data_IF_909232238975
#
_entry.id   IF_909232238975
#
_cell.length_a   1.000
_cell.length_b   1.000
_cell.length_c   1.000
_cell.angle_alpha   90.00
_cell.angle_beta   90.00
_cell.angle_gamma   90.00
#
_symmetry.space_group_name_H-M   'P 1'
#
loop_
_entity.id
_entity.type
_entity.pdbx_description
1 polymer ?
#
# COMPACT_ATOMS: atom_id res chain seq x y z
N UNK A 1 -8.92 36.57 13.85
CA UNK A 1 -10.39 35.21 14.79
C UNK A 1 -10.28 34.68 13.70
N UNK A 2 -9.38 33.64 14.04
CA UNK A 2 -8.99 32.29 13.24
C UNK A 2 -10.73 31.55 12.88
N UNK A 3 -11.35 31.17 11.98
CA UNK A 3 -12.31 30.91 11.96
C UNK A 3 -12.26 29.41 12.15
N UNK A 4 -13.13 29.03 13.02
CA UNK A 4 -13.52 27.24 13.44
C UNK A 4 -13.71 26.89 12.58
N UNK A 5 -12.40 25.91 11.89
CA UNK A 5 -13.22 25.28 10.80
C UNK A 5 -14.24 24.53 11.31
N UNK A 6 -15.58 24.58 10.20
CA UNK A 6 -16.96 23.80 10.51
C UNK A 6 -17.14 22.54 10.28
N UNK A 7 -15.77 21.87 9.60
CA UNK A 7 -15.45 20.24 9.43
C UNK A 7 -14.13 19.64 10.13
N UNK A 8 -14.41 18.49 10.21
CA UNK A 8 -12.53 17.79 10.59
C UNK A 8 -11.91 17.47 9.62
N UNK A 9 -10.71 17.96 9.37
CA UNK A 9 -9.49 17.68 8.28
C UNK A 9 -9.15 16.35 8.23
N UNK A 10 -9.67 15.56 9.18
CA UNK A 10 -8.84 13.88 9.31
C UNK A 10 -9.77 13.67 8.67
N UNK A 11 -11.04 13.74 8.98
CA UNK A 11 -12.85 12.68 8.81
C UNK A 11 -12.40 13.43 6.95
N UNK A 12 -12.23 14.33 6.32
CA UNK A 12 -12.20 14.70 5.43
C UNK A 12 -11.12 13.83 4.41
N UNK A 13 -9.88 13.87 5.20
CA UNK A 13 -9.12 13.27 4.50
C UNK A 13 -8.93 11.94 3.98
N UNK A 14 -9.70 11.31 5.28
CA UNK A 14 -10.03 9.94 4.72
C UNK A 14 -10.75 9.61 4.13
N UNK A 15 -11.76 10.53 3.79
CA UNK A 15 -12.93 10.15 2.55
C UNK A 15 -12.52 10.58 1.55
N UNK A 16 -11.60 12.16 1.21
CA UNK A 16 -11.00 11.78 -0.17
C UNK A 16 -9.87 10.77 -0.26
N UNK A 17 -9.14 10.16 0.58
CA UNK A 17 -8.46 9.08 0.52
C UNK A 17 -9.37 7.61 -0.08
N UNK A 18 -10.79 7.70 0.43
CA UNK A 18 -10.95 6.55 -0.12
C UNK A 18 -11.95 6.99 -1.54
N UNK A 19 -12.51 7.98 -1.96
CA UNK A 19 -12.68 8.54 -3.04
C UNK A 19 -11.59 8.10 -4.22
N UNK A 20 -10.26 8.45 -4.23
CA UNK A 20 -9.52 8.59 -4.39
C UNK A 20 -8.98 6.85 -5.24
N UNK A 21 -8.94 6.23 -3.94
CA UNK A 21 -8.59 5.13 -3.80
C UNK A 21 -9.70 4.29 -4.93
N UNK A 22 -10.77 4.25 -5.25
CA UNK A 22 -11.75 3.43 -5.65
C UNK A 22 -11.92 4.13 -7.18
N UNK A 23 -11.74 5.39 -7.04
CA UNK A 23 -11.18 5.90 -8.71
C UNK A 23 -10.36 6.31 -9.39
N UNK A 24 -9.57 6.74 -8.92
CA UNK A 24 -8.16 7.08 -9.52
C UNK A 24 -7.86 8.63 -8.83
N UNK A 25 -7.14 9.25 -9.53
CA UNK A 25 -6.64 10.64 -9.56
C UNK A 25 -7.53 11.24 -10.47
N UNK A 26 -7.22 11.17 -11.72
CA UNK A 26 -7.52 11.46 -13.00
C UNK A 26 -9.59 11.67 -13.00
N UNK A 27 -9.94 10.68 -12.70
CA UNK A 27 -11.40 10.50 -12.83
C UNK A 27 -12.14 11.15 -11.62
N UNK A 28 -11.47 11.54 -10.77
CA UNK A 28 -11.81 12.37 -9.67
C UNK A 28 -11.97 13.57 -9.94
N UNK A 29 -12.80 14.51 -9.71
CA UNK A 29 -13.11 15.96 -10.14
C UNK A 29 -12.80 16.51 -8.53
N UNK A 30 -12.73 17.91 -9.06
CA UNK A 30 -12.78 18.77 -7.85
C UNK A 30 -14.35 18.64 -7.52
N UNK A 31 -15.72 18.74 -8.36
CA UNK A 31 -17.20 18.51 -7.97
C UNK A 31 -17.23 17.12 -7.34
N UNK A 32 -16.55 16.22 -7.52
CA UNK A 32 -16.75 15.31 -6.89
C UNK A 32 -16.33 14.87 -5.50
N UNK A 33 -15.36 15.90 -5.15
CA UNK A 33 -14.80 15.99 -4.11
C UNK A 33 -15.43 16.69 -2.84
N UNK A 34 -16.04 17.70 -4.07
CA UNK A 34 -16.81 18.86 -3.28
C UNK A 34 -18.29 18.10 -2.59
N UNK A 35 -18.74 17.54 -3.34
CA UNK A 35 -19.99 16.75 -3.23
C UNK A 35 -19.68 15.43 -2.52
N UNK A 36 -18.71 14.57 -2.35
CA UNK A 36 -18.59 13.58 -1.84
C UNK A 36 -18.00 14.03 -0.12
N UNK A 37 -17.03 14.96 0.27
CA UNK A 37 -16.34 15.39 1.52
C UNK A 37 -17.57 16.51 2.18
N UNK A 38 -18.77 16.87 1.30
CA UNK A 38 -19.70 17.91 2.01
C UNK A 38 -18.70 18.69 2.37
N UNK A 39 -17.91 19.52 2.25
CA UNK A 39 -17.22 20.58 2.02
C UNK A 39 -17.03 21.72 1.32
N UNK A 40 -17.61 22.93 1.23
CA UNK A 40 -17.26 24.08 0.27
C UNK A 40 -15.75 24.38 -0.47
N UNK A 41 -15.76 24.40 -1.76
CA UNK A 41 -14.16 24.08 -2.69
C UNK A 41 -13.39 25.30 -2.04
N UNK A 42 -13.80 26.08 -1.52
CA UNK A 42 -12.91 26.88 -0.45
C UNK A 42 -12.38 26.87 0.66
N UNK A 43 -13.03 25.92 1.51
CA UNK A 43 -12.36 25.18 2.06
C UNK A 43 -11.65 23.97 2.50
N UNK A 44 -11.65 22.97 1.24
CA UNK A 44 -10.72 22.01 0.48
C UNK A 44 -9.34 22.81 0.18
N UNK A 45 -9.40 24.13 -1.00
CA UNK A 45 -8.14 25.01 -0.72
C UNK A 45 -7.69 25.75 0.32
N UNK A 46 -8.35 25.92 0.81
CA UNK A 46 -8.11 26.44 2.15
C UNK A 46 -7.20 25.55 2.94
N UNK A 47 -7.56 24.36 2.94
CA UNK A 47 -6.98 22.92 4.33
C UNK A 47 -5.91 22.21 3.40
N UNK A 48 -6.34 21.67 2.39
CA UNK A 48 -5.55 20.71 1.63
C UNK A 48 -4.92 20.99 0.42
N UNK A 49 -4.82 22.60 0.18
CA UNK A 49 -4.55 22.91 -1.48
C UNK A 49 -5.27 22.83 -2.17
N UNK A 50 -4.56 22.38 -3.51
CA UNK A 50 -5.13 22.00 -4.62
C UNK A 50 -5.26 20.22 -4.79
N UNK A 51 -6.27 20.20 -5.74
CA UNK A 51 -6.27 18.42 -5.92
C UNK A 51 -5.15 17.44 -5.68
N UNK A 52 -4.44 17.97 -6.67
CA UNK A 52 -2.85 16.96 -6.13
C UNK A 52 -2.21 17.27 -4.98
N UNK A 53 -2.56 18.16 -4.06
CA UNK A 53 -1.92 18.23 -2.61
C UNK A 53 -2.51 17.40 -1.71
N UNK A 54 -4.04 17.62 -1.97
CA UNK A 54 -4.72 16.41 -1.60
C UNK A 54 -4.21 14.77 -1.65
N UNK A 55 -4.27 14.86 -2.68
CA UNK A 55 -4.31 13.70 -3.69
C UNK A 55 -2.54 12.91 -2.51
N UNK A 56 -1.45 13.88 -2.68
CA UNK A 56 -0.40 13.21 -1.95
C UNK A 56 -0.67 12.81 -0.25
N UNK A 57 -1.18 14.13 0.12
CA UNK A 57 -1.99 13.79 1.35
C UNK A 57 -2.69 12.65 1.98
N UNK A 58 -3.65 11.99 0.87
CA UNK A 58 -4.15 10.53 1.20
C UNK A 58 -2.86 9.56 0.97
N UNK A 59 -1.90 9.77 -0.09
CA UNK A 59 -1.02 8.83 0.08
C UNK A 59 -0.35 8.75 1.41
N UNK A 60 0.44 9.79 2.14
CA UNK A 60 0.88 9.77 2.59
C UNK A 60 -0.04 9.42 4.00
N UNK A 61 -1.23 9.36 4.41
CA UNK A 61 -2.42 9.08 5.32
C UNK A 61 -2.60 7.59 4.73
N UNK A 62 -2.57 6.91 3.70
CA UNK A 62 -2.38 5.28 3.61
C UNK A 62 -1.57 4.76 3.71
N UNK A 63 -0.27 5.51 3.88
CA UNK A 63 1.21 5.01 3.85
C UNK A 63 1.34 4.61 5.73
N UNK A 64 0.61 5.49 6.92
CA UNK A 64 0.55 5.26 7.84
C UNK A 64 0.10 3.89 8.78
N UNK A 65 -0.39 3.01 7.73
CA UNK A 65 -0.82 1.74 7.97
C UNK A 65 -0.15 0.80 7.83
N UNK A 66 1.20 1.38 7.40
CA UNK A 66 2.55 -0.03 6.83
C UNK A 66 2.99 -0.47 8.26
N UNK A 67 3.40 0.07 9.24
CA UNK A 67 4.18 0.05 10.19
C UNK A 67 3.20 -1.43 11.30
N UNK A 68 1.88 -1.30 10.88
CA UNK A 68 0.95 -2.58 11.78
C UNK A 68 1.29 -3.41 10.85
N UNK A 69 1.17 -3.09 9.57
CA UNK A 69 1.23 -4.48 8.37
C UNK A 69 2.64 -4.94 8.64
N UNK A 70 3.99 -4.73 8.89
CA UNK A 70 5.12 -5.10 8.76
C UNK A 70 5.54 -5.58 10.04
N UNK A 71 4.97 -4.82 11.13
CA UNK A 71 5.56 -4.97 12.33
C UNK A 71 6.48 -6.16 12.81
N UNK A 72 5.10 -7.46 12.75
CA UNK A 72 5.70 -9.27 12.82
C UNK A 72 7.13 -8.98 12.26
N UNK A 73 7.46 -8.45 11.37
CA UNK A 73 8.61 -8.74 10.79
C UNK A 73 9.72 -7.92 11.71
N UNK A 74 9.38 -7.02 12.67
CA UNK A 74 10.44 -6.44 13.61
C UNK A 74 10.48 -6.67 14.73
N UNK A 75 9.45 -8.21 14.77
CA UNK A 75 9.68 -8.79 16.51
C UNK A 75 10.62 -9.60 16.59
N UNK A 76 11.31 -9.90 18.31
CA UNK A 76 11.82 -11.40 18.39
C UNK A 76 11.51 -12.24 17.93
N UNK A 77 12.65 -13.14 17.87
CA UNK A 77 11.67 -14.41 17.13
C UNK A 77 12.08 -15.20 15.75
N UNK A 78 11.42 -16.12 15.13
CA UNK A 78 12.10 -16.96 13.96
C UNK A 78 10.88 -15.93 12.98
N UNK A 79 11.85 -15.30 11.70
CA UNK A 79 11.04 -14.64 11.20
C UNK A 79 10.50 -15.04 9.55
N UNK A 80 11.15 -16.27 9.46
CA UNK A 80 9.98 -16.69 8.21
C UNK A 80 8.57 -17.24 8.37
N UNK A 81 8.26 -17.65 9.57
CA UNK A 81 6.49 -17.53 10.06
C UNK A 81 6.16 -16.05 9.92
N UNK A 82 6.70 -15.44 10.51
CA UNK A 82 5.96 -13.59 9.97
C UNK A 82 6.18 -13.44 8.81
N UNK A 83 7.08 -13.76 7.40
CA UNK A 83 7.47 -13.54 6.16
C UNK A 83 6.40 -14.18 5.59
N UNK A 84 5.52 -15.98 5.71
CA UNK A 84 4.78 -16.32 5.57
C UNK A 84 3.11 -15.62 5.71
N UNK A 85 3.53 -15.12 7.10
CA UNK A 85 2.02 -14.80 6.93
C UNK A 85 1.42 -13.39 6.85
N UNK A 86 2.73 -12.76 6.19
CA UNK A 86 2.61 -11.62 5.25
C UNK A 86 2.00 -11.96 4.27
N UNK A 87 2.79 -12.81 3.60
CA UNK A 87 2.16 -12.69 2.44
C UNK A 87 0.91 -13.68 1.78
N UNK A 88 0.53 -14.53 3.00
CA UNK A 88 -0.62 -15.09 3.01
C UNK A 88 -1.81 -13.85 3.34
N UNK A 89 -1.59 -12.77 4.28
CA UNK A 89 -2.44 -11.65 4.43
C UNK A 89 -2.59 -11.44 3.52
N UNK A 90 -1.91 -10.68 2.45
CA UNK A 90 -1.67 -9.98 1.21
C UNK A 90 -2.25 -10.76 0.42
N UNK A 91 -2.22 -12.09 0.28
CA UNK A 91 -3.24 -12.72 -0.52
C UNK A 91 -5.02 -12.73 -0.68
N UNK A 92 -5.05 -13.13 0.74
CA UNK A 92 -6.20 -13.20 1.52
C UNK A 92 -6.59 -11.58 0.98
N UNK A 93 -6.21 -10.69 1.47
CA UNK A 93 -6.64 -9.52 1.25
C UNK A 93 -7.14 -9.08 0.16
N UNK A 94 -6.05 -9.40 -0.99
CA UNK A 94 -6.55 -9.21 -2.83
C UNK A 94 -7.90 -10.47 -2.94
N UNK A 95 -7.99 -11.10 -2.46
CA UNK A 95 -9.55 -12.18 -2.99
C UNK A 95 -10.43 -11.90 -1.88
N UNK A 96 -10.38 -11.08 -0.78
CA UNK A 96 -11.40 -11.13 0.28
C UNK A 96 -12.48 -10.05 -0.78
N UNK A 97 -13.71 -9.98 -1.26
CA UNK A 97 -14.87 -8.94 -1.66
C UNK A 97 -14.76 -7.68 -1.69
N UNK A 98 -14.67 -7.43 -0.23
CA UNK A 98 -14.65 -5.71 0.21
C UNK A 98 -13.74 -5.00 0.03
N UNK A 99 -12.59 -5.64 -0.22
CA UNK A 99 -11.27 -4.80 -0.37
C UNK A 99 -10.68 -5.35 -1.82
N UNK A 100 -10.84 -6.11 -2.10
CA UNK A 100 -10.33 -6.71 -3.72
C UNK A 100 -10.30 -5.29 -4.48
N UNK A 101 -12.09 -4.93 -4.78
CA UNK A 101 -11.79 -3.95 -5.89
C UNK A 101 -10.72 -2.98 -5.89
N UNK A 102 -10.32 -2.91 -5.27
CA UNK A 102 -10.01 -0.97 -5.07
C UNK A 102 -8.04 -1.76 -4.90
N UNK A 103 -7.69 -3.10 -4.57
CA UNK A 103 -6.15 -3.03 -4.78
C UNK A 103 -5.37 -2.25 -3.70
N UNK A 104 -4.17 -2.24 -4.28
CA UNK A 104 -2.94 -1.20 -3.26
C UNK A 104 -3.03 0.24 -4.04
N UNK A 105 -3.50 0.96 -3.02
CA UNK A 105 -3.04 2.35 -3.79
C UNK A 105 -1.96 3.06 -3.67
N UNK A 106 -0.66 2.53 -3.23
CA UNK A 106 0.68 3.03 -3.97
C UNK A 106 0.41 2.07 -5.61
N UNK A 107 0.22 0.64 -5.66
CA UNK A 107 0.87 0.55 -6.72
C UNK A 107 -0.52 0.83 -7.30
N UNK A 108 -1.68 1.82 -7.91
CA UNK A 108 -2.64 2.34 -8.71
C UNK A 108 -1.47 3.76 -8.70
N UNK A 109 -1.51 4.29 -7.77
CA UNK A 109 -1.17 5.38 -8.03
C UNK A 109 0.94 5.48 -8.83
N UNK A 110 1.25 4.25 -8.71
CA UNK A 110 2.64 3.69 -9.59
C UNK A 110 2.18 3.47 -10.72
N UNK A 111 0.76 3.05 -11.13
CA UNK A 111 0.61 2.93 -12.28
C UNK A 111 -0.19 3.74 -13.27
N UNK A 112 -0.57 5.06 -12.31
CA UNK A 112 -1.18 5.88 -12.71
C UNK A 112 -0.26 7.20 -12.97
N UNK A 113 0.30 7.97 -11.88
CA UNK A 113 0.50 9.31 -11.73
C UNK A 113 2.14 8.51 -11.85
N UNK A 114 3.04 7.86 -11.36
CA UNK A 114 4.23 8.24 -11.07
C UNK A 114 4.84 8.42 -12.59
N UNK A 115 4.68 8.09 -13.54
CA UNK A 115 5.19 8.03 -14.88
C UNK A 115 5.13 9.54 -15.39
N UNK A 116 4.39 10.30 -14.70
CA UNK A 116 4.42 12.12 -14.78
C UNK A 116 4.26 12.78 -14.20
N UNK A 117 4.37 12.45 -12.57
CA UNK A 117 4.39 13.30 -11.38
C UNK A 117 5.53 12.71 -10.70
N UNK A 118 6.63 13.54 -10.36
CA UNK A 118 7.74 13.24 -9.42
C UNK A 118 7.42 12.99 -8.45
N UNK A 119 6.48 13.95 -8.06
CA UNK A 119 6.03 13.75 -6.48
C UNK A 119 5.14 12.80 -5.94
N UNK A 120 4.41 12.01 -6.57
CA UNK A 120 4.00 10.87 -7.06
C UNK A 120 4.58 9.24 -6.67
N UNK A 121 5.71 9.57 -7.96
CA UNK A 121 6.88 8.54 -7.75
C UNK A 121 7.57 8.50 -6.73
N UNK A 122 8.15 9.93 -6.15
CA UNK A 122 9.07 9.72 -4.87
C UNK A 122 8.20 9.30 -3.59
N UNK A 123 6.90 9.75 -3.53
CA UNK A 123 6.02 8.88 -2.59
C UNK A 123 6.22 7.40 -2.78
N UNK A 124 6.00 6.70 -4.08
CA UNK A 124 5.52 5.45 -4.23
C UNK A 124 7.13 4.77 -3.71
N UNK A 125 8.12 5.44 -4.42
CA UNK A 125 9.57 4.72 -4.35
C UNK A 125 9.78 4.59 -2.72
N UNK A 126 9.60 5.86 -2.13
CA UNK A 126 9.68 5.98 -0.68
C UNK A 126 8.57 4.90 0.35
N UNK A 127 7.90 4.31 -0.17
CA UNK A 127 6.98 3.36 -0.03
C UNK A 127 7.41 2.36 -0.09
N UNK A 128 7.79 1.64 -1.07
CA UNK A 128 8.74 0.41 -1.65
C UNK A 128 10.32 -0.02 -1.05
N UNK A 129 11.12 1.42 -0.70
CA UNK A 129 12.34 1.45 -0.16
C UNK A 129 11.98 1.19 0.92
N UNK A 130 10.62 1.30 1.87
CA UNK A 130 10.53 0.96 3.42
C UNK A 130 9.98 -0.43 3.52
N UNK A 131 9.24 -1.12 2.78
CA UNK A 131 9.28 -2.33 2.61
C UNK A 131 9.94 -3.24 2.05
N UNK A 132 10.66 -2.99 1.15
CA UNK A 132 12.10 -3.46 0.57
C UNK A 132 13.16 -3.52 2.12
N UNK A 133 13.61 -2.30 2.43
CA UNK A 133 13.74 -2.57 3.82
C UNK A 133 13.50 -3.23 5.06
N UNK A 134 12.34 -3.38 5.54
CA UNK A 134 11.78 -4.22 6.42
C UNK A 134 12.01 -5.76 5.95
N UNK A 135 11.68 -6.18 4.93
CA UNK A 135 11.87 -7.47 4.23
C UNK A 135 13.43 -8.14 4.32
N UNK A 136 14.09 -7.37 3.58
CA UNK A 136 15.43 -7.42 4.11
C UNK A 136 15.66 -7.79 4.99
N UNK A 137 15.71 -6.99 6.28
CA UNK A 137 16.76 -6.92 7.60
C UNK A 137 16.14 -7.86 7.82
N UNK A 138 14.51 -8.44 8.08
CA UNK A 138 13.97 -9.47 8.26
C UNK A 138 15.13 -10.87 7.57
N UNK A 139 14.88 -11.24 6.90
CA UNK A 139 15.35 -12.09 5.70
C UNK A 139 17.32 -12.20 6.45
N UNK A 140 17.67 -11.07 6.47
CA UNK A 140 18.95 -11.04 6.79
C UNK A 140 19.04 -11.85 8.40
N UNK A 141 18.47 -11.55 8.97
CA UNK A 141 18.04 -11.99 10.50
C UNK A 141 17.70 -13.74 10.39
N UNK A 142 16.86 -14.01 9.79
CA UNK A 142 16.21 -15.42 9.47
C UNK A 142 17.39 -16.00 8.86
N UNK A 143 18.45 -15.54 8.07
CA UNK A 143 19.47 -16.25 7.56
C UNK A 143 20.56 -16.59 9.05
N UNK A 144 21.06 -15.62 10.14
CA UNK A 144 21.69 -15.65 10.86
C UNK A 144 21.30 -16.54 11.80
N UNK A 145 19.76 -16.32 11.56
CA UNK A 145 19.13 -18.04 12.86
C UNK A 145 19.06 -18.88 12.28
N UNK A 146 19.85 -19.48 10.92
CA UNK A 146 19.37 -20.74 10.55
C UNK A 146 18.41 -21.10 9.60
N UNK A 147 17.25 -20.20 9.67
CA UNK A 147 15.85 -20.46 9.09
C UNK A 147 16.36 -19.89 7.30
N UNK A 148 16.99 -19.91 6.68
CA UNK A 148 16.96 -19.67 5.37
C UNK A 148 17.82 -20.40 4.61
N UNK A 149 17.51 -21.03 3.69
CA UNK A 149 18.43 -22.19 2.90
C UNK A 149 19.33 -21.32 2.61
N UNK A 150 20.75 -22.56 2.43
CA UNK A 150 21.55 -21.68 1.74
C UNK A 150 21.56 -21.38 0.28
N UNK A 151 22.53 -20.63 -0.70
CA UNK A 151 22.49 -20.01 -1.21
C UNK A 151 20.92 -18.99 -1.93
N UNK A 152 20.51 -18.42 -0.94
CA UNK A 152 19.66 -17.45 -0.76
C UNK A 152 19.71 -16.53 -0.24
N UNK A 153 20.18 -15.37 -1.53
CA UNK A 153 20.38 -14.06 -0.99
C UNK A 153 19.41 -12.96 -0.14
N UNK A 154 18.93 -12.60 0.56
CA UNK A 154 18.21 -11.84 1.52
C UNK A 154 17.98 -10.90 0.52
N UNK A 155 18.73 -9.54 0.10
CA UNK A 155 18.24 -8.47 -0.95
C UNK A 155 17.26 -9.00 -1.96
N UNK A 156 17.71 -10.20 -2.83
CA UNK A 156 16.94 -10.55 -4.10
C UNK A 156 15.81 -11.26 -3.41
N UNK A 157 15.83 -12.05 -2.65
CA UNK A 157 14.20 -12.43 -1.75
C UNK A 157 13.41 -11.20 -1.53
N UNK A 158 13.87 -10.58 -0.80
CA UNK A 158 13.40 -8.89 -0.32
C UNK A 158 12.31 -8.23 -1.29
N UNK A 159 13.37 -8.24 -2.69
CA UNK A 159 12.90 -7.60 -4.18
C UNK A 159 11.67 -8.54 -4.74
N UNK A 160 12.19 -9.87 -4.47
CA UNK A 160 11.03 -10.47 -5.41
C UNK A 160 9.56 -10.47 -4.56
N UNK A 161 9.83 -10.92 -3.15
CA UNK A 161 8.48 -10.83 -2.62
C UNK A 161 7.92 -9.06 -2.93
N UNK A 162 8.50 -8.19 -2.31
CA UNK A 162 8.40 -6.82 -2.48
C UNK A 162 7.26 -7.00 -4.21
N UNK A 163 7.69 -7.69 -5.33
CA UNK A 163 7.15 -7.26 -6.39
C UNK A 163 6.02 -7.89 -6.31
N UNK A 164 6.28 -9.45 -6.00
CA UNK A 164 4.79 -10.18 -5.61
C UNK A 164 3.88 -9.92 -4.94
N UNK A 165 4.09 -8.98 -4.10
CA UNK A 165 3.19 -8.25 -3.12
C UNK A 165 2.40 -7.40 -4.14
N UNK A 166 3.07 -6.24 -4.44
CA UNK A 166 2.36 -5.54 -5.48
C UNK A 166 1.55 -6.23 -6.37
N UNK A 167 1.48 -7.42 -6.86
CA UNK A 167 1.42 -8.35 -8.07
C UNK A 167 -0.04 -9.07 -7.57
N UNK A 168 -0.17 -9.65 -6.72
CA UNK A 168 -1.34 -10.17 -5.89
C UNK A 168 -2.34 -9.22 -5.93
N UNK A 169 -1.90 -7.52 -5.36
CA UNK A 169 -3.00 -7.09 -5.35
C UNK A 169 -3.48 -6.56 -6.54
N UNK A 170 -2.60 -6.59 -7.87
CA UNK A 170 -3.31 -6.15 -9.21
C UNK A 170 -4.09 -7.07 -9.35
N UNK A 171 -3.67 -8.51 -9.45
CA UNK A 171 -4.09 -9.24 -10.23
C UNK A 171 -5.44 -9.84 -9.27
N UNK A 172 -5.56 -9.93 -8.01
CA UNK A 172 -6.38 -9.97 -7.21
C UNK A 172 -7.66 -9.03 -7.27
N UNK A 173 -7.19 -7.82 -7.58
CA UNK A 173 -8.35 -6.94 -8.38
C UNK A 173 -9.12 -7.05 -9.38
N UNK A 174 -8.33 -7.63 -10.41
CA UNK A 174 -8.35 -7.70 -11.77
C UNK A 174 -9.62 -9.12 -11.61
N UNK A 175 -8.92 -9.95 -11.03
CA UNK A 175 -9.26 -11.53 -11.70
C UNK A 175 -10.65 -11.83 -10.37
N UNK A 176 -11.74 -12.94 -10.96
CA UNK A 176 -12.59 -13.33 -9.79
C UNK A 176 -12.44 -14.20 -9.27
N UNK A 177 -10.99 -15.45 -10.04
CA UNK A 177 -10.80 -16.51 -9.67
C UNK A 177 -9.62 -16.31 -8.05
N UNK A 178 -9.87 -16.85 -6.88
CA UNK A 178 -8.61 -16.65 -5.79
C UNK A 178 -7.61 -17.30 -5.62
N UNK A 179 -7.46 -18.19 -7.27
CA UNK A 179 -6.83 -19.28 -6.98
C UNK A 179 -5.42 -18.87 -7.32
N UNK A 180 -5.65 -18.06 -8.65
CA UNK A 180 -4.63 -17.27 -8.98
C UNK A 180 -3.58 -16.86 -8.22
N UNK A 181 -4.21 -15.95 -7.15
CA UNK A 181 -3.21 -15.14 -6.08
C UNK A 181 -3.07 -15.95 -5.32
N UNK A 182 -3.21 -17.16 -5.02
CA UNK A 182 -3.30 -17.97 -3.72
C UNK A 182 -1.95 -19.23 -4.29
N UNK A 183 -2.22 -19.14 -5.39
CA UNK A 183 -0.85 -20.34 -6.12
C UNK A 183 -0.08 -20.01 -5.98
N UNK A 184 0.16 -18.69 -6.48
CA UNK A 184 1.45 -17.59 -6.82
C UNK A 184 1.77 -17.11 -4.99
N UNK A 185 0.87 -17.19 -4.34
CA UNK A 185 1.69 -16.68 -3.00
C UNK A 185 2.30 -17.83 -2.31
N UNK A 186 1.99 -19.39 -2.73
CA UNK A 186 2.09 -20.56 -1.89
C UNK A 186 3.14 -21.10 -2.59
N UNK A 187 3.43 -20.84 -3.71
CA UNK A 187 4.49 -20.75 -4.60
C UNK A 187 6.19 -20.24 -4.34
N UNK A 188 5.56 -19.30 -4.43
CA UNK A 188 6.89 -18.06 -3.75
C UNK A 188 7.05 -18.24 -2.54
N UNK A 189 6.09 -18.68 -1.73
CA UNK A 189 6.86 -19.57 -0.07
C UNK A 189 7.30 -21.05 0.08
N UNK A 190 7.61 -21.27 -1.10
CA UNK A 190 7.94 -22.93 -1.47
C UNK A 190 9.74 -22.27 -1.82
N UNK A 191 9.66 -21.19 -1.95
CA UNK A 191 11.32 -20.62 -2.05
C UNK A 191 11.60 -20.81 -1.12
N UNK A 192 11.17 -20.16 0.26
CA UNK A 192 11.82 -20.05 1.70
C UNK A 192 12.16 -21.52 2.32
N UNK A 193 11.72 -22.60 1.20
CA UNK A 193 12.24 -24.06 2.30
C UNK A 193 13.19 -24.52 1.44
#
# INVERSE_FOLDING_TARGET
MARTKEFDPEAALQAALELFWRRGYEATSMADLVEHLGIGRASIYATFGNKHELYLKALERYQERLPDLLGELSQPGPVLPAVRALVRRYADEATAENLRLNGCFITNTAAELAPHDPAAARQVERNWDHVETVLHSGLVRARAQGELPEGRDPLTLARMLLVLLQGLKVVGKASPDPARVRDAAEQALALLD
#
